data_IF_247331423129
#
_entry.id   IF_247331423129
#
_cell.length_a   1.000
_cell.length_b   1.000
_cell.length_c   1.000
_cell.angle_alpha   90.00
_cell.angle_beta   90.00
_cell.angle_gamma   90.00
#
_symmetry.space_group_name_H-M   'P 1'
#
loop_
_entity.id
_entity.type
_entity.pdbx_description
1 polymer ?
#
# COMPACT_ATOMS: atom_id res chain seq x y z
N UNK A 1 -17.37 3.00 26.25
CA UNK A 1 -16.11 1.66 25.66
C UNK A 1 -14.97 1.84 26.91
N UNK A 2 -14.48 0.18 27.73
CA UNK A 2 -13.79 0.01 28.26
C UNK A 2 -12.45 0.57 27.72
N UNK A 3 -11.27 0.75 28.58
CA UNK A 3 -10.41 1.50 28.15
C UNK A 3 -9.35 0.53 27.31
N UNK A 4 -9.62 -0.77 27.65
CA UNK A 4 -9.13 -1.81 27.24
C UNK A 4 -9.41 -2.07 25.87
N UNK A 5 -10.34 -1.66 25.19
CA UNK A 5 -11.57 -1.63 24.03
C UNK A 5 -10.99 -0.69 22.83
N UNK A 6 -9.55 0.32 23.80
CA UNK A 6 -9.82 1.36 22.62
C UNK A 6 -8.54 1.00 22.16
N UNK A 7 -7.30 0.52 23.16
CA UNK A 7 -5.71 0.22 23.18
C UNK A 7 -5.68 -1.36 22.35
N UNK A 8 -7.08 -2.09 22.12
CA UNK A 8 -7.47 -3.22 21.26
C UNK A 8 -7.53 -2.61 19.76
N UNK A 9 -8.42 -1.67 19.64
CA UNK A 9 -9.18 -0.92 18.73
C UNK A 9 -7.60 -0.59 17.65
N UNK A 10 -6.71 0.59 18.47
CA UNK A 10 -5.39 1.04 17.68
C UNK A 10 -4.40 0.50 17.58
N UNK A 11 -4.21 -0.28 18.20
CA UNK A 11 -3.44 -2.00 17.73
C UNK A 11 -3.56 -2.18 16.59
N UNK A 12 -5.16 -2.33 16.34
CA UNK A 12 -5.25 -3.22 15.36
C UNK A 12 -5.46 -2.26 14.13
N UNK A 13 -5.97 -0.79 14.11
CA UNK A 13 -5.50 -0.40 13.16
C UNK A 13 -4.33 0.41 12.68
N UNK A 14 -3.19 -0.13 13.87
CA UNK A 14 -1.86 0.19 13.34
C UNK A 14 -1.39 -1.48 12.35
N UNK A 15 -1.75 -2.41 12.49
CA UNK A 15 -1.66 -3.45 12.05
C UNK A 15 -2.00 -3.34 10.53
N UNK A 16 -3.34 -2.82 10.42
CA UNK A 16 -3.91 -2.58 9.23
C UNK A 16 -3.12 -1.91 8.61
N UNK A 17 -2.83 -0.33 8.90
CA UNK A 17 -1.88 0.42 8.09
C UNK A 17 -0.79 -0.65 7.71
N UNK A 18 0.16 -0.87 8.48
CA UNK A 18 1.31 -2.05 8.35
C UNK A 18 0.91 -2.58 6.75
N UNK A 19 -0.15 -3.25 6.82
CA UNK A 19 -0.05 -4.59 5.89
C UNK A 19 -0.63 -3.82 4.33
N UNK A 20 -1.65 -2.76 4.76
CA UNK A 20 -1.86 -1.78 3.60
C UNK A 20 -1.03 -1.17 3.23
N UNK A 21 -0.13 -0.38 3.76
CA UNK A 21 1.31 0.37 3.63
C UNK A 21 2.47 -0.73 2.25
N UNK A 22 2.17 -1.91 2.97
CA UNK A 22 3.38 -3.48 2.42
C UNK A 22 2.54 -3.63 0.63
N UNK A 23 1.64 -3.33 0.96
CA UNK A 23 0.69 -3.89 -0.27
C UNK A 23 0.55 -3.05 -1.01
N UNK A 24 0.50 -1.68 -1.16
CA UNK A 24 0.09 -0.15 -1.63
C UNK A 24 1.77 -0.34 -2.78
N UNK A 25 2.79 -0.32 -1.73
CA UNK A 25 4.47 -0.74 -2.09
C UNK A 25 4.44 -1.80 -2.70
N UNK A 26 4.11 -3.17 -2.90
CA UNK A 26 3.97 -4.40 -3.98
C UNK A 26 3.23 -4.32 -5.32
N UNK A 27 1.81 -3.27 -5.43
CA UNK A 27 1.36 -3.04 -6.34
C UNK A 27 1.79 -2.15 -7.25
N UNK A 28 2.52 -1.08 -6.62
CA UNK A 28 2.71 -0.02 -7.07
C UNK A 28 4.40 -0.66 -8.30
N UNK A 29 4.69 -2.12 -7.15
CA UNK A 29 6.69 -2.11 -7.89
C UNK A 29 5.99 -3.08 -9.22
N UNK A 30 4.39 -3.74 -8.93
CA UNK A 30 3.96 -4.64 -9.81
C UNK A 30 3.85 -4.00 -11.30
N UNK A 31 2.89 -2.98 -10.71
CA UNK A 31 2.57 -1.87 -12.68
C UNK A 31 4.14 -0.92 -12.48
N UNK A 32 5.35 -0.99 -12.22
CA UNK A 32 6.64 -0.69 -12.58
C UNK A 32 7.20 -1.97 -13.55
N UNK A 33 6.95 -3.19 -12.88
CA UNK A 33 7.84 -4.43 -13.61
C UNK A 33 6.97 -4.94 -14.54
N UNK A 34 5.77 -4.92 -14.72
CA UNK A 34 4.73 -5.20 -15.95
C UNK A 34 4.98 -4.32 -17.06
N UNK A 35 5.16 -2.94 -16.73
CA UNK A 35 5.52 -1.61 -17.74
C UNK A 35 6.16 -2.05 -18.11
N UNK A 36 7.56 -2.35 -17.54
CA UNK A 36 9.36 -2.57 -18.41
C UNK A 36 8.96 -4.17 -18.82
N UNK A 37 8.38 -5.02 -18.57
CA UNK A 37 8.44 -6.63 -19.51
C UNK A 37 7.14 -6.23 -20.75
N UNK A 38 6.22 -5.11 -20.66
CA UNK A 38 5.35 -4.71 -21.56
C UNK A 38 6.24 -4.23 -23.41
N UNK A 39 7.55 -3.10 -22.39
CA UNK A 39 8.91 -2.76 -23.62
C UNK A 39 9.34 -3.73 -23.76
N UNK A 40 9.74 -4.41 -23.26
CA UNK A 40 11.17 -5.62 -23.41
C UNK A 40 10.57 -6.80 -24.33
N UNK A 41 9.82 -7.23 -24.04
CA UNK A 41 8.76 -8.47 -24.77
C UNK A 41 8.88 -8.06 -26.21
N UNK A 42 9.45 -9.27 -27.18
CA UNK A 42 9.17 -9.64 -28.54
C UNK A 42 7.48 -10.51 -29.00
N UNK A 43 7.02 -10.67 -27.95
CA UNK A 43 6.03 -11.21 -28.26
C UNK A 43 4.59 -10.45 -28.39
N UNK A 44 3.95 -10.35 -29.24
CA UNK A 44 2.62 -9.80 -29.31
C UNK A 44 1.45 -10.07 -28.52
N UNK A 45 1.43 -11.62 -28.46
CA UNK A 45 0.21 -12.44 -27.74
C UNK A 45 0.61 -11.59 -26.37
N UNK A 46 2.20 -11.90 -25.85
CA UNK A 46 2.48 -11.83 -24.33
C UNK A 46 2.16 -10.33 -24.28
N UNK A 47 2.84 -9.35 -25.11
CA UNK A 47 2.64 -7.81 -24.58
C UNK A 47 1.12 -7.96 -24.36
N UNK A 48 0.11 -8.27 -25.01
CA UNK A 48 -1.23 -7.77 -24.80
C UNK A 48 -2.11 -8.54 -23.57
N UNK A 49 -1.79 -9.63 -23.25
CA UNK A 49 -1.60 -10.15 -21.82
C UNK A 49 -1.31 -9.53 -20.96
N UNK A 50 0.34 -8.71 -20.88
CA UNK A 50 0.87 -8.08 -19.85
C UNK A 50 -0.03 -6.48 -20.00
N UNK A 51 -0.49 -6.43 -20.94
CA UNK A 51 -1.27 -5.04 -20.88
C UNK A 51 -2.54 -5.00 -20.10
N UNK A 52 -3.01 -5.63 -20.01
CA UNK A 52 -4.28 -6.54 -19.51
C UNK A 52 -3.82 -6.48 -17.70
N UNK A 53 -2.93 -7.38 -17.82
CA UNK A 53 -1.98 -7.47 -16.09
C UNK A 53 -2.07 -5.51 -15.75
N UNK A 54 -1.30 -5.20 -16.31
CA UNK A 54 -1.07 -3.96 -15.99
C UNK A 54 -2.08 -2.58 -15.70
N UNK A 55 -3.02 -2.85 -16.56
CA UNK A 55 -4.74 -2.33 -16.05
C UNK A 55 -5.57 -3.03 -14.97
N UNK A 56 -5.22 -4.23 -14.97
CA UNK A 56 -5.81 -4.97 -13.26
C UNK A 56 -5.08 -4.55 -12.21
N UNK A 57 -3.42 -4.22 -12.42
CA UNK A 57 -2.74 -3.87 -11.02
C UNK A 57 -3.10 -2.38 -11.36
N UNK A 58 -3.21 -1.34 -11.71
CA UNK A 58 -4.12 -0.38 -11.92
C UNK A 58 -5.26 -0.06 -11.10
N UNK A 59 -6.33 -0.90 -11.21
CA UNK A 59 -6.93 -0.82 -10.20
C UNK A 59 -7.13 -1.40 -9.10
N UNK A 60 -5.99 -2.67 -9.25
CA UNK A 60 -5.71 -3.18 -7.38
C UNK A 60 -5.22 -1.77 -6.66
N UNK A 61 -4.60 -1.30 -7.71
CA UNK A 61 -3.93 0.26 -7.12
C UNK A 61 -4.58 0.74 -5.99
N UNK A 62 -5.89 1.31 -7.26
CA UNK A 62 -6.84 2.21 -6.85
C UNK A 62 -7.62 1.84 -5.50
N UNK A 63 -8.09 0.86 -5.67
CA UNK A 63 -8.82 -0.28 -4.11
C UNK A 63 -8.37 0.23 -2.85
N UNK A 64 -6.30 -0.16 -2.79
CA UNK A 64 -5.76 -0.05 -1.83
C UNK A 64 -5.66 1.50 -1.58
N UNK A 65 -4.99 2.50 -2.40
CA UNK A 65 -5.05 3.93 -2.36
C UNK A 65 -6.16 4.24 -1.36
N UNK A 66 -7.70 4.30 -2.16
CA UNK A 66 -8.61 4.54 -1.36
C UNK A 66 -9.29 4.08 -0.10
N UNK A 67 -8.81 2.76 0.03
CA UNK A 67 -8.95 2.45 1.43
C UNK A 67 -7.79 3.14 1.93
N UNK A 68 -6.48 3.08 1.74
CA UNK A 68 -5.70 3.94 2.90
C UNK A 68 -5.90 5.53 3.00
N UNK A 69 -6.44 6.18 1.71
CA UNK A 69 -7.12 7.82 2.50
C UNK A 69 -8.13 7.61 3.03
N UNK A 70 -9.37 6.48 3.14
CA UNK A 70 -10.58 6.46 3.89
C UNK A 70 -10.14 6.01 5.34
N UNK A 71 -8.85 5.43 5.46
CA UNK A 71 -8.52 5.70 7.03
C UNK A 71 -7.44 6.43 7.65
N UNK A 72 -7.04 7.45 6.63
CA UNK A 72 -6.12 8.21 6.89
C UNK A 72 -4.69 7.68 7.08
N UNK A 73 -4.28 6.90 6.43
CA UNK A 73 -3.36 5.95 6.23
C UNK A 73 -2.42 6.89 5.09
N UNK A 74 -2.85 7.16 3.94
CA UNK A 74 -2.43 8.21 3.13
C UNK A 74 -2.92 9.58 2.54
N UNK A 75 -2.04 10.34 2.07
CA UNK A 75 -2.00 11.36 2.43
C UNK A 75 -1.79 11.97 0.55
N UNK A 76 -1.80 12.08 -0.29
CA UNK A 76 -1.58 12.35 -1.72
C UNK A 76 -1.24 13.60 -2.07
N UNK A 77 -2.09 14.65 -0.85
CA UNK A 77 -1.96 16.24 -1.42
C UNK A 77 -1.07 16.48 -0.48
N UNK A 78 -0.71 15.92 0.60
CA UNK A 78 0.27 16.75 1.71
C UNK A 78 1.34 15.90 1.99
N UNK A 79 2.60 15.87 1.19
CA UNK A 79 3.84 15.12 1.34
C UNK A 79 3.82 14.87 2.58
N UNK A 80 4.11 16.11 3.06
CA UNK A 80 4.37 16.51 5.15
C UNK A 80 4.03 15.17 5.92
N UNK A 81 2.33 15.55 5.31
CA UNK A 81 1.97 14.77 6.32
C UNK A 81 1.88 12.97 5.82
N UNK A 82 2.01 12.62 4.71
CA UNK A 82 2.14 11.63 4.81
C UNK A 82 3.65 10.89 5.37
N UNK A 83 4.86 11.84 5.17
CA UNK A 83 5.66 11.75 6.05
C UNK A 83 5.84 11.29 7.32
N UNK A 84 5.25 12.34 8.33
CA UNK A 84 4.65 12.16 9.48
C UNK A 84 3.99 10.76 10.05
N UNK A 85 2.97 10.30 9.01
CA UNK A 85 2.29 9.02 9.50
C UNK A 85 3.07 8.30 9.22
N UNK A 86 4.11 8.04 8.04
CA UNK A 86 5.03 6.80 7.96
C UNK A 86 5.91 6.36 8.92
N UNK A 87 6.03 7.57 9.85
CA UNK A 87 7.63 7.78 10.46
C UNK A 87 6.74 7.15 11.67
N UNK A 88 5.73 7.36 12.16
CA UNK A 88 4.93 7.10 13.45
C UNK A 88 4.40 5.58 13.25
N UNK A 89 4.04 5.04 12.12
CA UNK A 89 3.89 3.52 11.52
C UNK A 89 5.39 3.11 11.63
N UNK A 90 6.60 3.83 11.25
CA UNK A 90 7.80 2.65 11.58
C UNK A 90 7.93 2.13 12.65
N UNK A 91 8.14 3.53 13.93
CA UNK A 91 8.16 3.18 14.87
C UNK A 91 7.47 2.49 15.73
N UNK A 92 6.29 2.51 15.34
CA UNK A 92 5.36 1.91 16.02
C UNK A 92 5.63 0.11 15.90
N UNK A 93 5.67 0.12 14.20
CA UNK A 93 6.96 -1.64 14.13
C UNK A 93 7.95 -1.87 14.96
N UNK A 94 8.83 -0.81 15.05
CA UNK A 94 10.11 -1.05 15.87
C UNK A 94 9.42 -1.29 16.97
N UNK A 95 8.78 -0.98 17.75
CA UNK A 95 8.36 -1.41 18.95
C UNK A 95 7.51 -2.46 19.54
N UNK A 96 6.59 -2.93 17.87
CA UNK A 96 6.20 -4.36 18.36
C UNK A 96 6.90 -5.57 17.70
N UNK A 97 8.11 -5.23 17.45
CA UNK A 97 9.24 -6.25 17.49
C UNK A 97 10.18 -6.23 18.74
N UNK A 98 10.03 -5.45 20.09
CA UNK A 98 10.74 -5.57 20.82
C UNK A 98 10.19 -6.42 22.33
N UNK A 99 10.32 -7.89 22.17
CA UNK A 99 10.41 -9.19 22.83
C UNK A 99 11.87 -9.38 23.16
#
# INVERSE_FOLDING_TARGET
MDKLTEILGSAREVTDQVIVTDLLVTVKTAIINTAKAINETANEQLRSNLKLKLHAHIEQHERVFSYMMEHGYYYPQTPEQQIHVLNETAETVLTLNKD
#
